data_IF_612562326619
#
_entry.id   IF_612562326619
#
_cell.length_a   1.000
_cell.length_b   1.000
_cell.length_c   1.000
_cell.angle_alpha   90.00
_cell.angle_beta   90.00
_cell.angle_gamma   90.00
#
_symmetry.space_group_name_H-M   'P 1'
#
loop_
_entity.id
_entity.type
_entity.pdbx_description
1 polymer ?
#
# COMPACT_ATOMS: atom_id res chain seq x y z
N UNK A 1 19.47 -5.95 4.34
CA UNK A 1 19.01 -4.51 4.18
C UNK A 1 19.38 -3.24 5.26
N UNK A 2 19.75 -2.17 4.44
CA UNK A 2 19.91 -1.21 6.02
C UNK A 2 18.59 -1.09 6.11
N UNK A 3 18.71 -0.82 7.76
CA UNK A 3 17.40 -0.15 7.86
C UNK A 3 17.68 1.60 7.60
N UNK A 4 16.62 2.02 6.96
CA UNK A 4 16.05 3.73 6.73
C UNK A 4 17.01 4.30 7.82
N UNK A 5 17.72 5.03 7.59
CA UNK A 5 18.05 5.92 8.59
C UNK A 5 17.03 7.37 8.70
N UNK A 6 15.96 7.17 9.28
CA UNK A 6 14.97 8.28 9.54
C UNK A 6 15.33 9.46 9.54
N UNK A 7 16.44 9.49 10.30
CA UNK A 7 16.69 11.09 10.39
C UNK A 7 17.36 12.09 9.12
N UNK A 8 18.42 10.87 8.70
CA UNK A 8 19.09 11.07 7.44
C UNK A 8 17.92 11.50 6.20
N UNK A 9 16.69 10.53 6.01
CA UNK A 9 15.51 11.07 5.36
C UNK A 9 14.95 12.12 5.42
N UNK A 10 15.00 12.75 6.95
CA UNK A 10 14.05 13.92 7.24
C UNK A 10 15.33 14.80 6.60
N UNK A 11 16.46 15.30 6.99
CA UNK A 11 17.34 16.02 6.27
C UNK A 11 17.02 15.87 4.67
N UNK A 12 16.92 15.02 3.97
CA UNK A 12 16.94 15.09 2.61
C UNK A 12 15.35 15.66 2.36
N UNK A 13 14.11 15.96 3.01
CA UNK A 13 12.86 16.49 3.08
C UNK A 13 13.33 18.05 3.10
N UNK A 14 14.11 18.06 3.89
CA UNK A 14 14.14 19.75 4.49
C UNK A 14 15.08 20.53 3.17
N UNK A 15 16.03 19.59 2.56
CA UNK A 15 16.87 20.14 1.37
C UNK A 15 16.05 20.37 0.57
N UNK A 16 15.37 19.26 0.50
CA UNK A 16 14.58 19.24 -1.40
C UNK A 16 13.14 20.51 -1.13
N UNK A 17 12.69 20.46 0.13
CA UNK A 17 11.59 21.76 0.56
C UNK A 17 12.32 23.06 0.22
N UNK A 18 13.69 23.38 0.15
CA UNK A 18 14.66 24.36 -0.17
C UNK A 18 14.80 24.46 -1.75
N UNK A 19 14.41 23.40 -2.49
CA UNK A 19 14.90 23.39 -4.22
C UNK A 19 15.61 22.72 -4.32
N UNK A 20 16.70 21.89 -3.58
CA UNK A 20 17.66 20.94 -3.50
C UNK A 20 17.13 20.03 -4.50
N UNK A 21 17.39 19.29 -5.77
CA UNK A 21 16.97 18.35 -6.33
C UNK A 21 17.68 16.77 -6.58
N UNK A 22 19.07 17.36 -6.46
CA UNK A 22 19.50 15.82 -5.72
C UNK A 22 19.35 15.40 -4.43
N UNK A 23 19.12 16.35 -3.42
CA UNK A 23 18.34 16.14 -2.41
C UNK A 23 16.94 14.88 -2.95
N UNK A 24 16.11 15.15 -3.44
CA UNK A 24 14.81 14.75 -4.10
C UNK A 24 15.55 13.67 -4.53
N UNK A 25 16.53 13.31 -5.55
CA UNK A 25 16.85 12.16 -6.17
C UNK A 25 17.24 11.67 -5.03
N UNK A 26 17.72 11.66 -4.24
CA UNK A 26 18.66 10.73 -3.14
C UNK A 26 17.15 10.20 -2.40
N UNK A 27 16.04 10.91 -1.90
CA UNK A 27 14.99 10.48 -1.24
C UNK A 27 14.43 9.18 -1.95
N UNK A 28 14.27 10.18 -3.53
CA UNK A 28 13.77 8.72 -4.63
C UNK A 28 14.30 7.31 -4.08
N UNK A 29 15.81 7.15 -4.53
CA UNK A 29 16.78 6.17 -4.75
C UNK A 29 16.63 5.58 -2.87
N UNK A 30 16.19 6.12 -1.87
CA UNK A 30 16.04 5.67 -0.90
C UNK A 30 15.05 4.86 -0.51
N UNK A 31 13.80 5.26 -1.03
CA UNK A 31 12.65 4.95 -0.76
C UNK A 31 11.71 4.49 -1.78
N UNK A 32 12.15 4.37 -3.09
CA UNK A 32 11.64 3.79 -4.35
C UNK A 32 10.96 2.42 -4.28
N UNK A 33 11.87 1.56 -3.74
CA UNK A 33 12.37 -0.25 -4.10
C UNK A 33 10.90 -0.38 -3.11
N UNK A 34 10.80 0.33 -1.88
CA UNK A 34 9.65 0.33 -1.07
C UNK A 34 8.28 0.45 -1.63
N UNK A 35 8.28 1.59 -2.18
CA UNK A 35 7.12 1.96 -2.76
C UNK A 35 6.61 0.88 -3.68
N UNK A 36 7.56 0.87 -5.34
CA UNK A 36 7.37 -0.30 -5.72
C UNK A 36 6.86 -1.51 -5.48
N UNK A 37 7.46 -2.17 -4.43
CA UNK A 37 6.88 -3.74 -4.32
C UNK A 37 5.54 -2.98 -3.41
N UNK A 38 5.28 -2.27 -2.64
CA UNK A 38 3.64 -1.77 -2.26
C UNK A 38 2.62 -1.81 -3.77
N UNK A 39 3.59 -1.30 -4.98
CA UNK A 39 2.40 -1.03 -5.81
C UNK A 39 2.30 -2.48 -6.43
N UNK A 40 3.54 -2.95 -6.66
CA UNK A 40 3.07 -4.33 -7.00
C UNK A 40 2.23 -5.47 -6.26
N UNK A 41 2.44 -5.21 -5.27
CA UNK A 41 1.75 -6.32 -4.40
C UNK A 41 -0.11 -6.09 -4.62
N UNK A 42 -0.34 -4.88 -4.92
CA UNK A 42 -1.81 -3.83 -4.44
C UNK A 42 -2.28 -4.29 -5.91
N UNK A 43 -1.54 -4.04 -7.14
CA UNK A 43 -1.93 -3.94 -8.28
C UNK A 43 -1.51 -5.34 -9.03
N UNK A 44 -1.06 -6.04 -8.83
CA UNK A 44 -0.83 -7.57 -9.39
C UNK A 44 -0.35 -7.59 -10.61
N UNK A 45 0.03 -6.02 -11.16
CA UNK A 45 0.73 -5.82 -12.65
C UNK A 45 1.94 -5.26 -12.36
N UNK A 46 3.12 -5.61 -12.99
CA UNK A 46 4.73 -4.95 -13.00
C UNK A 46 4.09 -3.26 -13.67
N UNK A 47 3.24 -3.08 -14.80
CA UNK A 47 3.69 -1.83 -15.48
C UNK A 47 2.65 -1.08 -15.00
N UNK A 48 1.25 -1.30 -14.46
CA UNK A 48 0.61 -0.56 -13.33
C UNK A 48 1.33 0.25 -12.11
N UNK A 49 1.84 -1.20 -11.81
CA UNK A 49 3.08 -0.66 -10.59
C UNK A 49 4.16 0.46 -10.63
N UNK A 50 4.80 0.63 -12.01
CA UNK A 50 5.44 1.46 -12.02
C UNK A 50 5.05 2.38 -12.67
N UNK A 51 4.31 2.78 -13.26
CA UNK A 51 3.14 3.93 -13.51
C UNK A 51 2.62 4.62 -12.05
N UNK A 52 2.13 3.99 -11.18
CA UNK A 52 1.89 4.31 -9.71
C UNK A 52 2.53 4.61 -9.53
N UNK A 53 3.86 3.73 -9.03
CA UNK A 53 5.39 4.90 -8.68
C UNK A 53 5.87 5.72 -8.93
N UNK A 54 5.15 6.09 -10.29
CA UNK A 54 6.16 7.84 -10.80
C UNK A 54 5.37 8.59 -10.77
N UNK A 55 4.01 8.38 -10.92
CA UNK A 55 2.95 9.25 -10.65
C UNK A 55 2.84 9.27 -9.13
N UNK A 56 3.59 8.71 -7.88
CA UNK A 56 3.40 8.72 -6.47
C UNK A 56 4.67 9.67 -6.56
N UNK A 57 5.70 10.07 -7.16
CA UNK A 57 6.83 10.68 -6.75
C UNK A 57 7.04 11.69 -7.75
N UNK A 58 5.91 12.16 -8.60
CA UNK A 58 5.56 13.23 -9.32
C UNK A 58 4.25 14.20 -7.91
N UNK A 59 3.80 13.29 -7.74
CA UNK A 59 2.66 13.96 -6.95
C UNK A 59 3.13 14.57 -5.08
N UNK A 60 4.70 13.74 -4.66
CA UNK A 60 4.98 13.57 -3.65
C UNK A 60 6.25 14.82 -4.39
N UNK A 61 6.94 15.33 -5.51
CA UNK A 61 7.89 16.48 -5.33
C UNK A 61 6.40 17.73 -5.89
N UNK A 62 5.31 17.93 -6.32
CA UNK A 62 4.75 18.70 -6.17
C UNK A 62 3.62 19.11 -5.08
N UNK A 63 3.99 18.15 -3.61
CA UNK A 63 3.38 18.72 -2.55
C UNK A 63 4.55 18.51 -1.71
N UNK A 64 5.33 18.56 -1.64
CA UNK A 64 6.90 18.33 -0.58
C UNK A 64 6.40 18.94 0.37
N UNK A 65 6.50 20.54 -0.10
CA UNK A 65 6.32 22.01 0.57
C UNK A 65 5.79 22.25 1.46
N UNK A 66 4.23 21.09 1.47
CA UNK A 66 3.12 21.05 2.38
C UNK A 66 3.18 20.21 3.74
N UNK A 67 4.34 19.20 3.57
CA UNK A 67 4.68 18.37 4.53
C UNK A 67 5.68 19.24 5.45
N UNK A 68 4.57 19.19 6.77
CA UNK A 68 5.11 20.05 7.70
C UNK A 68 5.97 19.37 8.66
N UNK A 69 6.16 18.40 8.74
CA UNK A 69 6.83 17.59 9.67
C UNK A 69 8.23 16.41 8.78
N UNK A 70 8.90 17.00 8.23
CA UNK A 70 9.92 15.85 7.72
C UNK A 70 9.93 14.60 8.04
N UNK A 71 10.00 14.32 9.31
CA UNK A 71 9.78 12.91 10.03
C UNK A 71 8.53 11.61 9.37
N UNK A 72 7.86 12.60 8.98
CA UNK A 72 6.65 11.57 8.44
C UNK A 72 6.43 11.33 6.85
N UNK A 73 8.03 11.58 6.27
CA UNK A 73 7.89 11.45 5.16
C UNK A 73 7.19 10.03 4.54
N UNK A 74 7.92 8.77 5.29
CA UNK A 74 7.72 7.74 4.93
C UNK A 74 6.05 7.51 4.95
N UNK A 75 5.48 7.67 5.95
CA UNK A 75 3.71 7.52 5.94
C UNK A 75 3.55 8.60 4.81
N UNK A 76 3.89 9.36 4.71
CA UNK A 76 3.12 10.65 3.60
C UNK A 76 3.25 10.01 2.51
N UNK A 77 4.30 9.47 1.79
CA UNK A 77 4.95 8.77 0.58
C UNK A 77 3.66 8.03 0.88
N UNK A 78 3.90 7.01 1.44
CA UNK A 78 2.93 5.61 1.64
C UNK A 78 1.24 6.25 1.68
N UNK A 79 0.75 6.89 1.75
CA UNK A 79 -0.65 7.30 1.62
C UNK A 79 -0.75 8.05 0.28
N UNK A 80 0.57 8.81 -0.40
CA UNK A 80 0.08 8.91 -1.85
C UNK A 80 -0.02 8.05 -2.49
N UNK A 81 1.25 6.79 -2.38
CA UNK A 81 1.14 5.26 -3.32
C UNK A 81 -0.49 4.66 -3.04
N UNK A 82 -0.66 5.01 -1.39
CA UNK A 82 -1.76 4.13 -1.89
C UNK A 82 -2.78 4.53 -2.42
N UNK A 83 -3.35 5.85 -2.38
CA UNK A 83 -4.24 6.90 -3.23
C UNK A 83 -3.75 6.59 -4.75
N UNK A 84 -2.83 6.51 -5.43
CA UNK A 84 -2.69 6.44 -6.60
C UNK A 84 -2.79 5.04 -6.88
N UNK A 85 -2.57 3.48 -6.26
CA UNK A 85 -2.99 2.90 -6.42
C UNK A 85 -4.38 2.41 -6.57
N UNK A 86 -4.82 2.77 -5.36
CA UNK A 86 -6.73 2.93 -5.08
C UNK A 86 -7.32 3.22 -6.73
N UNK A 87 -6.84 4.55 -6.93
CA UNK A 87 -7.33 4.93 -8.25
C UNK A 87 -7.29 4.25 -9.33
N UNK A 88 -5.89 4.00 -9.86
CA UNK A 88 -5.76 3.29 -10.46
C UNK A 88 -6.78 1.75 -10.73
N UNK A 89 -6.69 1.05 -9.50
CA UNK A 89 -7.82 -0.01 -9.79
C UNK A 89 -9.12 0.62 -9.87
N UNK A 90 -9.72 1.53 -9.51
CA UNK A 90 -11.29 1.90 -9.09
C UNK A 90 -11.31 2.42 -11.23
N UNK A 91 -10.52 2.63 -11.50
CA UNK A 91 -10.20 2.70 -13.17
C UNK A 91 -10.03 1.84 -14.31
N UNK A 92 -9.39 1.18 -13.68
CA UNK A 92 -8.87 -1.11 -14.28
C UNK A 92 -10.63 -1.57 -14.13
N UNK A 93 -10.93 -1.34 -12.96
CA UNK A 93 -12.48 -1.79 -12.38
C UNK A 93 -13.52 -1.42 -13.43
N UNK A 94 -13.50 -0.18 -13.62
CA UNK A 94 -14.62 0.41 -13.99
C UNK A 94 -14.88 0.30 -16.19
N UNK A 95 -13.37 0.01 -16.34
CA UNK A 95 -13.16 -0.04 -17.87
C UNK A 95 -13.46 -1.66 -18.29
N UNK A 96 -12.86 -2.45 -17.26
CA UNK A 96 -13.60 -3.68 -16.89
C UNK A 96 -15.22 -4.23 -17.53
N UNK A 97 -15.86 -3.18 -16.64
CA UNK A 97 -17.18 -3.11 -16.38
C UNK A 97 -18.00 -2.61 -17.95
N UNK A 98 -17.12 -1.75 -18.53
CA UNK A 98 -17.66 -1.35 -19.61
C UNK A 98 -17.33 -2.67 -20.66
N UNK A 99 -16.36 -3.13 -20.44
CA UNK A 99 -15.74 -3.70 -21.56
C UNK A 99 -16.78 -5.35 -21.73
N UNK A 100 -17.43 -5.39 -20.91
CA UNK A 100 -18.17 -6.69 -20.30
C UNK A 100 -17.31 -7.82 -19.98
N UNK A 101 -15.97 -7.77 -19.92
CA UNK A 101 -14.95 -8.39 -19.47
C UNK A 101 -15.18 -9.25 -17.89
N UNK A 102 -15.67 -10.45 -17.96
CA UNK A 102 -16.17 -11.04 -16.49
C UNK A 102 -14.45 -11.35 -15.36
N UNK A 103 -14.74 -11.13 -14.27
CA UNK A 103 -13.85 -11.53 -13.77
C UNK A 103 -13.12 -12.95 -13.99
N UNK A 104 -13.88 -14.13 -14.35
CA UNK A 104 -13.02 -15.12 -14.48
C UNK A 104 -12.09 -15.29 -15.16
N UNK A 105 -11.94 -14.41 -16.34
CA UNK A 105 -10.65 -14.34 -17.28
C UNK A 105 -9.49 -14.19 -16.92
N UNK A 106 -9.60 -13.39 -15.25
CA UNK A 106 -8.35 -12.71 -14.80
C UNK A 106 -7.61 -12.97 -13.51
N UNK A 107 -8.00 -14.74 -13.34
CA UNK A 107 -7.65 -15.36 -12.28
C UNK A 107 -6.37 -16.59 -12.97
N UNK A 108 -5.93 -16.17 -13.87
CA UNK A 108 -5.17 -17.26 -14.70
C UNK A 108 -3.62 -16.51 -14.84
N UNK A 109 -3.48 -15.39 -14.18
CA UNK A 109 -1.79 -14.93 -14.04
C UNK A 109 -1.54 -15.03 -12.47
N UNK A 110 -1.63 -16.22 -11.99
CA UNK A 110 -0.70 -15.90 -10.59
C UNK A 110 0.33 -16.64 -11.20
N UNK A 111 1.57 -15.62 -11.17
CA UNK A 111 2.85 -15.74 -11.10
C UNK A 111 3.68 -15.83 -9.57
N UNK A 112 3.54 -16.45 -9.70
CA UNK A 112 4.99 -16.83 -8.13
C UNK A 112 5.71 -15.46 -7.81
N UNK A 113 5.41 -15.20 -7.35
CA UNK A 113 6.42 -13.98 -6.31
C UNK A 113 6.70 -14.25 -4.51
N UNK A 114 7.40 -15.42 -4.62
CA UNK A 114 7.93 -15.31 -3.62
C UNK A 114 8.76 -14.10 -3.19
N UNK A 115 8.43 -13.29 -2.66
CA UNK A 115 9.30 -12.16 -1.76
C UNK A 115 10.19 -12.22 -0.57
N UNK A 116 10.98 -12.93 -0.43
CA UNK A 116 12.09 -13.34 0.65
C UNK A 116 11.83 -11.89 1.41
N UNK A 117 11.17 -11.79 2.71
CA UNK A 117 11.28 -11.18 3.77
C UNK A 117 11.92 -12.08 4.82
N UNK A 118 13.74 -11.31 4.85
CA UNK A 118 14.17 -11.87 6.21
C UNK A 118 14.06 -11.65 7.24
N UNK A 119 13.97 -12.81 8.52
CA UNK A 119 13.96 -13.05 9.33
C UNK A 119 14.81 -13.25 9.90
N UNK A 120 15.15 -12.45 11.76
CA UNK A 120 16.16 -12.67 12.44
C UNK A 120 15.85 -14.21 13.44
N UNK A 121 16.76 -14.63 13.93
CA UNK A 121 16.38 -16.05 14.28
C UNK A 121 15.84 -16.28 15.66
N UNK A 122 15.55 -17.55 15.53
CA UNK A 122 15.15 -18.24 16.85
C UNK A 122 14.19 -18.17 18.13
N UNK A 123 13.22 -17.57 18.10
CA UNK A 123 12.04 -17.49 18.90
C UNK A 123 10.02 -17.36 17.66
N UNK A 124 10.34 -17.30 16.49
CA UNK A 124 9.83 -16.53 15.43
C UNK A 124 9.23 -17.27 14.52
N UNK A 125 9.41 -18.69 14.07
CA UNK A 125 9.00 -19.33 13.13
C UNK A 125 7.60 -19.69 13.13
N UNK A 126 6.77 -19.96 14.07
CA UNK A 126 5.40 -20.08 14.07
C UNK A 126 4.88 -19.01 14.22
N UNK A 127 5.34 -18.12 14.98
CA UNK A 127 4.47 -17.20 14.93
C UNK A 127 4.84 -15.97 13.43
N UNK A 128 5.70 -15.98 12.77
CA UNK A 128 6.46 -15.43 11.39
C UNK A 128 5.18 -16.18 10.94
N UNK A 129 5.08 -17.48 10.67
CA UNK A 129 4.08 -18.37 9.55
C UNK A 129 2.42 -18.21 9.83
N UNK A 130 2.22 -17.95 11.22
CA UNK A 130 1.14 -17.61 11.34
C UNK A 130 0.83 -16.05 10.79
N UNK A 131 1.07 -15.02 11.06
CA UNK A 131 1.36 -13.83 10.82
C UNK A 131 1.91 -13.88 9.51
N UNK A 132 2.39 -14.14 8.35
CA UNK A 132 2.53 -14.61 7.29
C UNK A 132 0.88 -14.71 6.25
N UNK A 133 0.24 -16.25 7.26
CA UNK A 133 -0.69 -16.11 6.55
C UNK A 133 -1.73 -15.56 6.61
N UNK A 134 -2.05 -14.92 7.90
CA UNK A 134 -3.19 -13.80 8.48
C UNK A 134 -2.75 -12.94 7.34
N UNK A 135 -1.65 -12.46 6.67
CA UNK A 135 -1.58 -11.43 5.69
C UNK A 135 -2.13 -11.90 4.53
N UNK A 136 -1.81 -13.23 4.00
CA UNK A 136 -1.74 -13.38 2.90
C UNK A 136 -3.80 -13.60 2.55
N UNK A 137 -4.61 -13.94 3.91
CA UNK A 137 -5.67 -14.08 3.96
C UNK A 137 -6.58 -12.82 4.13
N UNK A 138 -6.01 -11.98 4.45
CA UNK A 138 -6.13 -10.05 4.41
C UNK A 138 -6.01 -10.04 2.98
N UNK A 139 -4.89 -10.49 2.23
CA UNK A 139 -5.00 -9.75 0.51
C UNK A 139 -6.11 -10.81 -0.25
N UNK A 140 -6.14 -11.86 -0.04
CA UNK A 140 -7.08 -12.79 -0.84
C UNK A 140 -8.58 -11.93 -0.27
N UNK A 141 -9.01 -10.91 0.18
CA UNK A 141 -10.36 -10.54 0.20
C UNK A 141 -10.53 -9.27 -0.68
N UNK A 142 -11.34 -9.20 -0.94
CA UNK A 142 -11.87 -8.59 -2.18
C UNK A 142 -11.56 -6.89 -1.80
N UNK A 143 -11.12 -6.31 -3.06
CA UNK A 143 -9.88 -5.32 -2.87
C UNK A 143 -10.37 -4.26 -1.79
N UNK A 144 -11.00 -3.76 -1.55
CA UNK A 144 -11.97 -2.40 -0.76
C UNK A 144 -11.62 -2.99 0.65
N UNK A 145 -12.18 -4.42 0.94
CA UNK A 145 -12.27 -4.90 2.15
C UNK A 145 -10.99 -5.02 2.57
N UNK A 146 -9.94 -5.65 2.17
CA UNK A 146 -8.48 -5.39 2.27
C UNK A 146 -7.68 -4.67 2.65
N UNK A 147 -8.27 -3.54 1.98
CA UNK A 147 -7.68 -2.13 2.26
C UNK A 147 -7.90 -1.58 4.05
N UNK A 148 -9.32 -1.07 3.78
CA UNK A 148 -9.55 -0.94 4.82
C UNK A 148 -9.35 -1.50 5.83
N UNK A 149 -9.17 -3.19 5.99
CA UNK A 149 -8.70 -3.72 7.08
C UNK A 149 -7.19 -3.34 7.65
N UNK A 150 -5.91 -3.14 6.35
CA UNK A 150 -5.27 -2.57 6.41
C UNK A 150 -4.29 -1.58 7.33
N UNK A 151 -5.39 -0.64 6.63
CA UNK A 151 -5.99 0.41 6.87
C UNK A 151 -6.00 0.93 8.66
N UNK A 152 -6.72 -0.02 8.71
CA UNK A 152 -7.61 -0.05 10.15
C UNK A 152 -6.49 -0.54 11.56
N UNK A 153 -6.16 -1.52 11.13
CA UNK A 153 -5.68 -2.89 11.97
C UNK A 153 -4.13 -2.55 11.98
N UNK A 154 -3.52 -2.40 10.69
CA UNK A 154 -1.71 -2.10 10.35
C UNK A 154 -1.27 -0.86 10.47
N UNK A 155 -2.15 0.13 9.86
CA UNK A 155 -1.87 1.33 10.04
C UNK A 155 -2.32 2.10 11.14
N UNK A 156 -3.21 1.85 12.32
CA UNK A 156 -3.87 2.33 13.32
C UNK A 156 -4.38 3.35 12.89
N UNK A 157 -5.38 3.87 11.63
CA UNK A 157 -5.83 4.91 11.21
C UNK A 157 -7.23 5.18 11.89
N UNK A 158 -7.45 6.27 11.92
CA UNK A 158 -9.16 6.11 12.30
C UNK A 158 -10.07 6.23 11.18
N UNK A 159 -11.59 5.78 11.43
CA UNK A 159 -12.04 5.48 10.68
C UNK A 159 -12.62 6.92 9.14
N UNK A 160 -12.61 8.23 10.20
CA UNK A 160 -12.57 8.95 9.47
C UNK A 160 -11.37 9.54 8.42
N UNK A 161 -10.39 9.09 8.86
CA UNK A 161 -9.02 9.22 7.85
C UNK A 161 -8.80 8.32 6.69
N UNK A 162 -9.64 7.27 6.80
CA UNK A 162 -9.57 5.80 5.88
C UNK A 162 -10.79 6.35 5.02
N UNK A 163 -11.56 7.40 5.32
CA UNK A 163 -12.86 7.72 4.76
C UNK A 163 -12.66 8.69 3.59
N UNK A 164 -11.70 9.74 4.42
CA UNK A 164 -10.85 10.69 3.54
C UNK A 164 -9.83 10.02 2.73
N UNK A 165 -9.08 9.36 3.10
CA UNK A 165 -7.94 8.60 2.48
C UNK A 165 -8.64 7.50 0.82
N UNK A 166 -9.96 6.97 1.25
CA UNK A 166 -10.05 6.57 -0.10
C UNK A 166 -11.08 7.30 -0.38
N UNK A 167 -12.01 8.46 -0.40
CA UNK A 167 -12.63 8.91 -0.86
C UNK A 167 -14.34 8.20 -1.29
N UNK A 168 -14.76 7.78 0.32
CA UNK A 168 -15.66 6.99 0.83
C UNK A 168 -16.31 7.70 1.70
N UNK A 169 -17.57 6.97 1.94
CA UNK A 169 -18.29 7.52 3.33
C UNK A 169 -17.49 6.96 4.53
N UNK A 170 -17.92 7.27 5.60
CA UNK A 170 -17.41 6.57 6.97
C UNK A 170 -18.29 5.28 7.52
N UNK A 171 -19.95 5.43 6.93
CA UNK A 171 -19.99 4.40 6.96
C UNK A 171 -19.89 3.25 5.81
N UNK A 172 -19.67 3.67 4.53
CA UNK A 172 -18.84 2.39 3.84
C UNK A 172 -18.17 2.24 4.24
N UNK A 173 -16.71 2.69 5.00
CA UNK A 173 -15.88 2.29 5.84
C UNK A 173 -16.32 0.74 6.57
N UNK A 174 -17.13 1.07 7.58
CA UNK A 174 -17.40 0.69 8.57
C UNK A 174 -18.40 -0.70 7.78
N UNK A 175 -19.11 -0.43 6.89
CA UNK A 175 -19.37 -1.66 6.11
C UNK A 175 -18.50 -2.45 5.39
N UNK A 176 -17.38 -2.15 5.04
CA UNK A 176 -16.37 -2.89 4.27
C UNK A 176 -15.52 -3.68 5.52
N UNK A 177 -15.21 -3.23 6.70
CA UNK A 177 -14.44 -3.38 7.48
C UNK A 177 -15.48 -4.90 8.18
N UNK A 178 -16.46 -4.60 8.30
CA UNK A 178 -17.47 -5.55 9.00
C UNK A 178 -17.57 -6.77 8.09
N UNK A 179 -18.14 -6.66 6.74
CA UNK A 179 -17.24 -7.48 5.84
C UNK A 179 -16.33 -8.52 5.48
N UNK A 180 -15.81 -7.67 5.88
CA UNK A 180 -13.61 -8.40 5.41
C UNK A 180 -13.45 -8.89 6.56
N UNK A 181 -14.02 -8.74 7.70
CA UNK A 181 -14.09 -9.27 9.05
C UNK A 181 -14.72 -10.96 9.23
N UNK A 182 -15.94 -10.76 8.63
CA UNK A 182 -16.78 -11.53 8.70
C UNK A 182 -16.17 -12.72 7.42
N UNK A 183 -15.57 -12.46 6.69
CA UNK A 183 -14.86 -13.54 5.46
C UNK A 183 -13.89 -14.00 6.10
N UNK A 184 -12.79 -13.21 6.90
CA UNK A 184 -11.62 -13.58 7.44
C UNK A 184 -11.79 -14.62 8.55
N UNK A 185 -12.87 -14.34 9.59
CA UNK A 185 -13.26 -15.45 10.38
C UNK A 185 -13.81 -15.94 9.79
N UNK A 186 -14.72 -16.84 9.05
CA UNK A 186 -14.83 -18.37 8.28
C UNK A 186 -13.46 -18.74 7.56
N UNK A 187 -12.48 -18.19 6.95
CA UNK A 187 -11.76 -18.90 6.41
C UNK A 187 -10.31 -19.43 7.85
N UNK A 188 -10.68 -18.99 8.70
CA UNK A 188 -9.41 -18.51 9.94
C UNK A 188 -10.47 -19.79 10.67
N UNK A 189 -11.60 -20.23 10.32
CA UNK A 189 -12.49 -21.20 11.30
C UNK A 189 -12.55 -22.64 10.63
N UNK A 190 -12.55 -22.82 9.15
CA UNK A 190 -11.96 -23.63 8.52
C UNK A 190 -10.91 -24.51 8.12
N UNK A 191 -9.60 -23.87 8.56
CA UNK A 191 -8.27 -24.58 9.10
C UNK A 191 -8.09 -24.78 10.84
#
# INVERSE_FOLDING_TARGET
MNSLDYKYIAQLVIRAQMGDSDAFAELYAATYQRQYLYSLKYLRDEYLAQDALQETYILALKNLTKLKDPTLVISWLNQINFRVCYNMHLKQQRYNQEMNVTEEDLENVTSDVTSQATATPEDSVVLVDSRRYLINQILNLPFTESQVILLKYYRNMKLEEIAQLMDISRTSVKRYLKAGRERLAKVLQED
#
